data_IF_782320507722
#
_entry.id   IF_782320507722
#
_cell.length_a   1.000
_cell.length_b   1.000
_cell.length_c   1.000
_cell.angle_alpha   90.00
_cell.angle_beta   90.00
_cell.angle_gamma   90.00
#
_symmetry.space_group_name_H-M   'P 1'
#
loop_
_entity.id
_entity.type
_entity.pdbx_description
1 polymer ?
#
# COMPACT_ATOMS: atom_id res chain seq x y z
N UNK A 1 20.65 39.52 -8.60
CA UNK A 1 20.79 38.36 -9.22
C UNK A 1 19.98 37.18 -7.88
N UNK A 2 18.92 36.00 -8.87
CA UNK A 2 17.54 35.71 -8.29
C UNK A 2 18.26 34.34 -7.89
N UNK A 3 19.95 33.91 -8.25
CA UNK A 3 20.45 32.25 -8.11
C UNK A 3 20.97 32.51 -6.95
N UNK A 4 20.09 32.32 -5.52
CA UNK A 4 20.58 31.93 -4.33
C UNK A 4 20.76 30.22 -4.92
N UNK A 5 22.18 29.56 -4.79
CA UNK A 5 22.15 28.13 -4.76
C UNK A 5 21.83 27.92 -3.47
N UNK A 6 21.20 27.09 -3.80
CA UNK A 6 20.60 25.85 -2.52
C UNK A 6 21.94 25.71 -2.22
N UNK A 7 21.77 25.22 -0.71
CA UNK A 7 23.56 24.93 -0.09
C UNK A 7 23.06 22.84 -0.92
N UNK A 8 24.34 22.56 -0.87
CA UNK A 8 24.49 20.97 -1.38
C UNK A 8 23.85 20.12 -0.18
N UNK A 9 24.23 20.50 1.46
CA UNK A 9 23.48 19.84 1.80
C UNK A 9 21.89 19.62 2.38
N UNK A 10 21.31 20.59 1.69
CA UNK A 10 19.68 20.70 1.44
C UNK A 10 19.52 19.61 0.10
N UNK A 11 20.32 19.95 -0.48
CA UNK A 11 19.68 18.83 -1.77
C UNK A 11 19.50 17.34 -1.23
N UNK A 12 20.47 17.21 -0.22
CA UNK A 12 21.02 15.21 0.48
C UNK A 12 19.50 15.20 1.24
N UNK A 13 19.23 16.40 2.17
CA UNK A 13 17.97 15.85 3.23
C UNK A 13 16.90 15.89 1.94
N UNK A 14 16.41 16.24 1.05
CA UNK A 14 15.60 15.88 -0.04
C UNK A 14 15.39 15.03 -0.73
N UNK A 15 16.02 13.83 -0.62
CA UNK A 15 16.76 12.91 -1.56
C UNK A 15 17.00 11.88 -0.28
N UNK A 16 16.12 11.90 0.59
CA UNK A 16 16.30 10.74 2.06
C UNK A 16 15.68 9.73 1.47
N UNK A 17 15.95 8.50 1.59
CA UNK A 17 14.99 7.32 0.87
C UNK A 17 15.09 6.00 2.48
N UNK A 18 14.17 5.59 2.86
CA UNK A 18 13.73 4.84 3.81
C UNK A 18 13.16 3.70 3.48
N UNK A 19 13.61 2.61 3.72
CA UNK A 19 13.17 0.70 3.38
C UNK A 19 12.02 1.02 4.92
N UNK A 20 11.25 0.71 4.23
CA UNK A 20 10.14 0.37 5.42
C UNK A 20 10.05 -1.17 6.01
N UNK A 21 9.75 -1.63 7.12
CA UNK A 21 9.57 -2.97 7.27
C UNK A 21 9.08 -3.13 8.92
N UNK A 22 8.18 -3.63 8.58
CA UNK A 22 6.85 -4.19 9.78
C UNK A 22 6.39 -5.63 9.99
N UNK A 23 6.53 -6.42 11.24
CA UNK A 23 6.18 -7.70 11.72
C UNK A 23 4.33 -7.62 11.31
N UNK A 24 3.81 -6.11 11.00
CA UNK A 24 2.24 -6.35 10.89
C UNK A 24 1.65 -6.14 10.29
N UNK A 25 2.57 -6.54 8.95
CA UNK A 25 1.97 -6.63 7.55
C UNK A 25 2.88 -7.90 6.91
N UNK A 26 2.74 -8.65 6.24
CA UNK A 26 2.96 -9.73 5.66
C UNK A 26 4.86 -9.68 5.27
N UNK A 27 5.54 -10.44 5.24
CA UNK A 27 7.33 -10.17 5.15
C UNK A 27 7.80 -10.37 4.02
N UNK A 28 8.40 -9.50 3.45
CA UNK A 28 8.95 -9.80 1.96
C UNK A 28 9.53 -10.88 1.62
N UNK A 29 9.18 -11.68 0.96
CA UNK A 29 9.82 -13.19 0.71
C UNK A 29 10.64 -13.16 -0.95
N UNK A 30 10.96 -12.05 -1.29
CA UNK A 30 11.48 -11.74 -2.52
C UNK A 30 12.29 -10.66 -3.16
N UNK A 31 12.42 -10.34 -4.00
CA UNK A 31 13.38 -9.11 -4.03
C UNK A 31 12.86 -7.77 -3.95
N UNK A 32 12.09 -7.50 -3.01
CA UNK A 32 11.59 -6.48 -2.64
C UNK A 32 11.43 -6.00 -1.21
N UNK A 33 11.33 -4.23 -1.48
CA UNK A 33 10.99 -3.98 0.27
C UNK A 33 9.41 -4.13 -0.05
N UNK A 34 8.71 -3.76 1.72
CA UNK A 34 7.60 -3.88 1.71
C UNK A 34 6.57 -2.66 1.61
N UNK A 35 7.74 -1.66 1.72
CA UNK A 35 7.33 -0.24 1.62
C UNK A 35 8.76 0.38 1.40
N UNK A 36 8.71 1.85 1.00
CA UNK A 36 9.73 2.98 0.79
C UNK A 36 9.09 4.31 1.13
N UNK A 37 9.91 5.40 1.81
CA UNK A 37 9.92 6.47 1.90
C UNK A 37 10.77 7.19 0.97
N UNK A 38 10.23 8.24 0.05
CA UNK A 38 11.67 8.91 -0.79
C UNK A 38 10.48 10.59 -0.65
N UNK A 39 11.71 11.50 -0.63
CA UNK A 39 11.12 12.81 -1.10
C UNK A 39 9.59 13.46 -0.79
N UNK A 40 8.94 13.10 0.58
CA UNK A 40 7.79 12.87 1.07
C UNK A 40 6.88 12.98 0.77
N UNK A 41 6.80 11.48 0.43
CA UNK A 41 6.44 10.29 -0.08
C UNK A 41 6.35 9.06 0.76
N UNK A 42 5.54 7.92 0.51
CA UNK A 42 5.11 6.87 1.13
C UNK A 42 4.49 5.81 -0.09
N UNK A 43 5.57 4.71 -0.73
CA UNK A 43 5.03 4.05 -1.52
C UNK A 43 5.17 2.45 -0.96
N UNK A 44 4.05 2.02 -0.50
CA UNK A 44 3.73 0.53 -0.46
C UNK A 44 4.00 -0.79 -1.49
N UNK A 45 4.37 -2.03 -1.70
CA UNK A 45 4.12 -2.70 -1.92
C UNK A 45 2.58 -3.65 -2.11
N UNK A 46 2.46 -4.27 -3.11
CA UNK A 46 0.93 -4.73 -3.61
C UNK A 46 1.18 -5.72 -2.30
N UNK A 47 0.21 -5.47 -1.47
CA UNK A 47 -0.41 -6.35 -0.20
C UNK A 47 -1.43 -7.41 -0.74
N UNK A 48 -1.33 -8.68 -0.46
CA UNK A 48 -2.04 -9.52 -0.67
C UNK A 48 -2.86 -10.05 0.76
N UNK A 49 -4.15 -10.37 0.42
CA UNK A 49 -4.30 -10.81 1.68
C UNK A 49 -4.10 -12.08 3.06
N UNK A 50 -2.46 -11.87 2.96
CA UNK A 50 -2.20 -13.02 4.22
C UNK A 50 -2.43 -12.33 5.38
N UNK A 51 -2.52 -13.14 6.31
CA UNK A 51 -2.38 -12.66 7.85
C UNK A 51 -1.04 -12.77 8.32
N UNK A 52 -0.21 -11.74 8.42
CA UNK A 52 1.00 -12.03 8.76
C UNK A 52 1.30 -12.30 10.06
N UNK A 53 0.20 -12.67 11.10
CA UNK A 53 0.63 -13.56 12.27
C UNK A 53 0.65 -15.09 12.38
N UNK A 54 -0.40 -15.52 10.84
CA UNK A 54 -0.75 -16.76 10.92
C UNK A 54 -0.02 -17.76 9.48
N UNK A 55 0.19 -16.86 8.37
CA UNK A 55 0.14 -17.18 7.35
C UNK A 55 -0.90 -17.39 6.47
N UNK A 56 -2.26 -17.57 6.84
CA UNK A 56 -3.43 -18.16 6.34
C UNK A 56 -4.05 -16.72 5.63
N UNK A 57 -4.95 -17.37 4.79
CA UNK A 57 -5.84 -16.21 3.73
C UNK A 57 -7.12 -16.44 3.95
N UNK A 58 -8.11 -15.76 4.40
CA UNK A 58 -9.04 -15.95 4.49
C UNK A 58 -10.04 -16.15 3.09
N UNK A 59 -11.23 -17.12 3.58
CA UNK A 59 -11.83 -17.08 2.52
C UNK A 59 -13.06 -16.02 2.05
N UNK A 60 -13.32 -15.39 1.13
CA UNK A 60 -14.55 -14.66 0.25
C UNK A 60 -13.51 -13.25 -0.16
N UNK A 61 -14.17 -12.37 -0.74
CA UNK A 61 -13.78 -11.38 -1.31
C UNK A 61 -13.78 -10.33 -0.22
N UNK A 62 -14.82 -10.16 0.31
CA UNK A 62 -14.71 -9.42 1.90
C UNK A 62 -13.90 -9.30 2.91
N UNK A 63 -13.64 -10.47 3.19
CA UNK A 63 -12.60 -10.85 4.30
C UNK A 63 -11.03 -10.65 4.02
N UNK A 64 -11.08 -11.21 2.35
CA UNK A 64 -9.65 -10.68 1.94
C UNK A 64 -9.47 -9.24 1.61
N UNK A 65 -10.12 -8.58 1.22
CA UNK A 65 -10.28 -7.21 0.65
C UNK A 65 -10.15 -6.45 2.53
N UNK A 66 -10.67 -6.87 3.79
CA UNK A 66 -10.10 -6.53 4.60
C UNK A 66 -8.97 -6.78 5.10
N UNK A 67 -8.04 -7.91 4.88
CA UNK A 67 -6.74 -8.06 5.39
C UNK A 67 -5.74 -7.47 4.69
N UNK A 68 -6.27 -7.17 2.98
CA UNK A 68 -5.04 -6.65 2.23
C UNK A 68 -5.28 -4.85 2.67
N UNK A 69 -6.38 -4.57 3.34
CA UNK A 69 -6.29 -2.98 3.72
C UNK A 69 -5.53 -3.10 5.02
N UNK A 70 -5.68 -3.84 5.92
CA UNK A 70 -4.66 -3.85 7.28
C UNK A 70 -3.63 -4.20 6.91
N UNK A 71 -3.22 -4.79 5.92
CA UNK A 71 -1.84 -4.81 5.86
C UNK A 71 -0.82 -3.85 4.93
N UNK A 72 -1.78 -2.77 4.12
CA UNK A 72 -1.57 -1.53 3.81
C UNK A 72 -1.37 -0.32 4.97
N UNK A 73 -2.37 -0.38 5.65
CA UNK A 73 -2.30 -0.24 6.86
C UNK A 73 -0.84 -0.01 8.02
N UNK A 74 -0.93 -1.31 8.02
CA UNK A 74 0.50 -1.62 8.79
C UNK A 74 1.64 -1.13 8.36
N UNK A 75 1.51 -0.65 7.29
CA UNK A 75 2.94 -0.25 6.04
C UNK A 75 3.11 0.96 6.67
N UNK A 76 1.82 1.50 6.19
CA UNK A 76 1.99 3.38 6.38
C UNK A 76 1.87 3.63 7.76
N UNK A 77 1.29 2.74 8.81
CA UNK A 77 2.15 3.04 10.62
C UNK A 77 3.40 3.13 10.35
N UNK A 78 3.59 1.77 9.95
CA UNK A 78 5.19 1.96 10.26
C UNK A 78 6.03 3.28 9.60
N UNK A 79 5.42 3.90 8.97
CA UNK A 79 6.06 5.30 8.18
C UNK A 79 5.25 6.11 8.63
N UNK A 80 4.94 6.33 9.60
CA UNK A 80 4.09 6.99 10.61
C UNK A 80 3.09 8.24 10.01
N UNK A 81 2.11 7.42 9.11
CA UNK A 81 0.70 8.11 8.36
C UNK A 81 -0.27 6.85 8.51
N UNK A 82 -1.33 7.60 8.12
CA UNK A 82 -2.56 6.93 8.08
C UNK A 82 -3.37 6.77 6.86
N UNK A 83 -4.71 6.20 6.67
CA UNK A 83 -5.47 6.21 5.31
C UNK A 83 -5.55 7.26 4.87
N UNK A 84 -5.82 8.34 5.79
CA UNK A 84 -5.97 10.10 5.17
C UNK A 84 -5.15 10.65 4.75
N UNK A 85 -3.59 10.04 4.49
CA UNK A 85 -2.67 10.44 3.52
C UNK A 85 -2.37 10.18 2.37
N UNK A 86 -3.18 9.00 2.20
CA UNK A 86 -3.47 8.10 1.08
C UNK A 86 -3.98 9.23 -0.25
N UNK A 87 -3.20 9.18 -1.14
CA UNK A 87 -3.29 9.73 -2.43
C UNK A 87 -3.52 9.20 -3.79
N UNK A 88 -3.14 7.92 -3.69
CA UNK A 88 -3.09 7.05 -4.66
C UNK A 88 -3.10 5.76 -4.76
N UNK A 89 -4.56 4.41 -4.96
CA UNK A 89 -4.06 3.38 -4.95
C UNK A 89 -4.31 2.68 -6.41
N UNK A 90 -3.89 1.27 -6.27
CA UNK A 90 -4.27 0.69 -7.29
C UNK A 90 -4.41 -0.74 -6.72
N UNK A 91 -5.14 -1.08 -7.15
CA UNK A 91 -6.39 -2.21 -6.79
C UNK A 91 -6.63 -3.37 -7.43
N UNK A 92 -5.76 -4.29 -7.47
CA UNK A 92 -5.70 -5.75 -8.32
C UNK A 92 -7.15 -6.84 -7.77
N UNK A 93 -8.23 -7.12 -8.69
CA UNK A 93 -8.90 -8.30 -8.63
C UNK A 93 -8.41 -9.35 -9.14
N UNK A 94 -9.29 -10.75 -8.93
CA UNK A 94 -8.87 -11.77 -9.34
C UNK A 94 -10.45 -11.76 -10.44
N UNK A 95 -11.45 -11.23 -10.17
CA UNK A 95 -12.68 -11.52 -10.49
C UNK A 95 -13.14 -10.12 -10.84
N UNK A 96 -13.70 -9.22 -12.23
CA UNK A 96 -14.14 -7.89 -11.80
C UNK A 96 -15.71 -8.59 -10.99
N UNK A 97 -16.13 -9.07 -11.21
CA UNK A 97 -17.61 -9.67 -10.40
C UNK A 97 -17.72 -9.41 -9.29
N UNK A 98 -16.00 -9.16 -8.52
CA UNK A 98 -16.22 -8.88 -7.07
C UNK A 98 -16.10 -7.16 -6.81
N UNK A 99 -16.22 -6.29 -7.60
CA UNK A 99 -16.04 -5.46 -7.42
C UNK A 99 -16.42 -4.15 -6.16
N UNK A 100 -17.94 -4.82 -6.29
CA UNK A 100 -18.58 -4.31 -5.70
C UNK A 100 -18.70 -4.47 -4.15
N UNK A 101 -18.01 -5.94 -4.10
CA UNK A 101 -18.05 -6.74 -2.65
C UNK A 101 -17.16 -6.06 -1.84
N UNK A 102 -16.05 -5.72 -3.08
CA UNK A 102 -14.47 -5.13 -2.44
C UNK A 102 -14.49 -3.76 -2.49
N UNK A 103 -14.99 -3.10 -2.85
CA UNK A 103 -15.34 -1.43 -2.60
C UNK A 103 -16.08 -1.02 -1.53
N UNK A 104 -16.99 -1.71 -1.06
CA UNK A 104 -17.49 -1.55 0.43
C UNK A 104 -16.57 -2.03 1.63
N UNK A 105 -15.73 -2.70 1.63
CA UNK A 105 -14.63 -2.70 2.46
C UNK A 105 -13.55 -1.82 2.26
N UNK A 106 -12.73 -1.39 0.85
CA UNK A 106 -12.14 -0.83 1.03
C UNK A 106 -12.43 0.66 1.24
N UNK A 107 -13.86 0.99 1.16
CA UNK A 107 -14.18 2.74 1.64
C UNK A 107 -14.28 2.92 3.00
N UNK A 108 -14.18 1.39 3.86
CA UNK A 108 -14.22 1.95 5.46
C UNK A 108 -12.44 1.99 5.56
N UNK A 109 -11.72 2.01 5.01
CA UNK A 109 -10.07 1.88 5.17
C UNK A 109 -9.51 3.35 4.26
N UNK A 110 -10.33 3.88 3.20
CA UNK A 110 -9.82 4.70 2.36
C UNK A 110 -10.35 6.42 2.63
N UNK A 111 -10.57 6.70 3.57
CA UNK A 111 -11.32 7.80 3.68
C UNK A 111 -10.63 9.06 3.21
N UNK A 112 -9.55 9.13 2.79
CA UNK A 112 -9.46 10.28 1.73
C UNK A 112 -9.80 10.57 0.33
N UNK A 113 -10.45 9.33 -0.03
CA UNK A 113 -10.82 8.77 -1.64
C UNK A 113 -10.13 9.18 -2.23
N UNK A 114 -8.42 8.50 -2.28
CA UNK A 114 -7.49 8.84 -3.40
C UNK A 114 -7.79 8.42 -4.85
N UNK A 115 -7.32 9.27 -5.27
CA UNK A 115 -7.11 8.71 -6.71
C UNK A 115 -7.00 7.28 -7.40
N UNK A 116 -7.80 6.51 -7.87
CA UNK A 116 -7.47 4.91 -8.36
C UNK A 116 -7.95 4.25 -9.03
N UNK A 117 -6.57 3.27 -9.79
CA UNK A 117 -7.21 2.28 -10.71
C UNK A 117 -7.37 0.86 -9.64
N UNK A 118 -8.86 0.56 -10.70
CA UNK A 118 -9.36 -0.91 -9.59
C UNK A 118 -9.42 -1.98 -11.08
N UNK A 119 -8.89 -2.72 -11.23
CA UNK A 119 -9.32 -3.92 -12.34
C UNK A 119 -8.74 -5.08 -11.99
N UNK A 120 -9.11 -6.09 -12.91
CA UNK A 120 -9.71 -7.46 -12.69
C UNK A 120 -8.17 -7.65 -13.67
N UNK A 121 -7.09 -9.05 -13.08
CA UNK A 121 -6.29 -9.23 -13.55
C UNK A 121 -6.13 -10.95 -13.45
N UNK A 122 -5.26 -11.37 -14.75
CA UNK A 122 -5.21 -12.29 -15.18
C UNK A 122 -4.95 -13.70 -13.91
N UNK A 123 -4.64 -13.29 -12.89
CA UNK A 123 -3.66 -14.26 -12.06
C UNK A 123 -2.84 -13.25 -10.68
N UNK A 124 -3.41 -13.44 -9.51
CA UNK A 124 -2.63 -13.24 -8.77
C UNK A 124 -1.62 -14.21 -7.67
N UNK A 125 -0.98 -13.33 -6.78
CA UNK A 125 0.30 -14.57 -5.92
C UNK A 125 -0.73 -15.05 -5.53
N UNK A 126 -0.57 -16.69 -4.94
CA UNK A 126 -1.38 -17.61 -3.94
C UNK A 126 -2.80 -17.81 -4.46
N UNK A 127 -3.18 -17.26 -5.63
CA UNK A 127 -4.74 -17.54 -5.95
C UNK A 127 -5.38 -16.50 -5.08
N UNK A 128 -5.04 -15.63 -4.37
CA UNK A 128 -5.59 -14.49 -3.95
C UNK A 128 -7.15 -13.65 -4.60
N UNK A 129 -7.87 -13.58 -3.94
CA UNK A 129 -8.74 -12.85 -4.49
C UNK A 129 -8.72 -11.04 -5.34
N UNK A 130 -7.78 -10.75 -4.16
CA UNK A 130 -7.51 -8.74 -4.15
C UNK A 130 -6.06 -8.60 -3.82
N UNK A 131 -5.20 -7.67 -4.56
CA UNK A 131 -4.16 -6.86 -4.01
C UNK A 131 -4.23 -5.29 -3.95
N UNK A 132 -3.68 -4.88 -2.93
CA UNK A 132 -3.46 -3.56 -3.28
C UNK A 132 -2.09 -2.92 -2.32
N UNK A 133 -1.97 -2.09 -3.92
CA UNK A 133 -0.78 -0.93 -2.94
C UNK A 133 -1.22 0.72 -3.34
N UNK A 134 -0.72 1.43 -2.25
CA UNK A 134 -0.60 2.85 -1.59
C UNK A 134 0.41 3.60 -2.09
N UNK A 135 0.16 4.74 -2.31
CA UNK A 135 1.06 5.74 -2.46
C UNK A 135 0.79 6.86 -1.03
N UNK A 136 0.96 7.64 -0.53
CA UNK A 136 0.40 8.69 0.20
C UNK A 136 2.08 9.58 0.47
N UNK A 137 1.15 10.73 1.19
CA UNK A 137 2.12 11.92 2.07
C UNK A 137 2.76 11.85 3.05
N UNK A 138 3.65 11.79 3.02
CA UNK A 138 4.75 11.96 4.68
C UNK A 138 4.24 13.07 5.43
#
# INVERSE_FOLDING_TARGET
PFWRETPLFMICEVIDMNIIRTEKAPGAIGPYSQGYTVGGLVFTSGQIPVDPATGAVAEGIAAQADQSCRNVGAILEAAGVGFDKVVKTTCFLADIADFAAFNEVYAKYFTSKPARSCVAVKDLPKGVLCEIEAIAEA
#
